data_IF_529391348731
#
_entry.id   IF_529391348731
#
_cell.length_a   1.000
_cell.length_b   1.000
_cell.length_c   1.000
_cell.angle_alpha   90.00
_cell.angle_beta   90.00
_cell.angle_gamma   90.00
#
_symmetry.space_group_name_H-M   'P 1'
#
loop_
_entity.id
_entity.type
_entity.pdbx_description
1 polymer ?
#
# COMPACT_ATOMS: atom_id res chain seq x y z
N UNK A 1 18.36 -14.88 -2.87
CA UNK A 1 17.09 -14.85 -2.64
C UNK A 1 16.41 -15.72 -3.09
N UNK A 2 15.47 -16.53 -2.66
CA UNK A 2 14.85 -17.22 -3.87
C UNK A 2 13.37 -16.27 -3.72
N UNK A 3 12.92 -15.68 -5.12
CA UNK A 3 11.71 -15.18 -5.36
C UNK A 3 10.42 -15.71 -5.54
N UNK A 4 10.04 -16.30 -3.84
CA UNK A 4 9.04 -16.90 -3.41
C UNK A 4 8.19 -15.86 -3.24
N UNK A 5 6.93 -15.81 -3.38
CA UNK A 5 5.74 -14.99 -3.00
C UNK A 5 5.40 -15.60 -1.92
N UNK A 6 5.15 -14.59 -1.10
CA UNK A 6 4.89 -14.87 0.36
C UNK A 6 3.50 -14.38 0.18
N UNK A 7 2.14 -15.30 1.16
CA UNK A 7 0.80 -14.43 1.33
C UNK A 7 0.73 -13.93 2.08
N UNK A 8 -0.12 -12.34 1.38
CA UNK A 8 -0.19 -11.43 2.87
C UNK A 8 -1.37 -11.57 2.43
N UNK A 9 -2.46 -10.42 2.68
CA UNK A 9 -4.24 -10.69 2.28
C UNK A 9 -4.54 -11.49 1.95
N UNK A 10 -4.01 -11.63 0.13
CA UNK A 10 -4.80 -13.42 0.12
C UNK A 10 -3.58 -14.13 0.76
N UNK A 11 -4.69 -15.54 1.41
CA UNK A 11 -3.88 -16.19 2.20
C UNK A 11 -2.83 -17.16 0.88
N UNK A 12 -3.70 -17.44 -0.44
CA UNK A 12 -2.95 -18.09 -1.45
C UNK A 12 -3.67 -17.84 -3.01
N UNK A 13 -3.05 -18.45 -3.52
CA UNK A 13 -4.23 -18.36 -5.04
C UNK A 13 -3.54 -19.86 -5.90
N UNK A 14 -4.33 -19.91 -7.22
CA UNK A 14 -4.49 -21.20 -7.42
C UNK A 14 -3.80 -20.60 -9.52
N UNK A 15 -2.96 -20.74 -9.94
CA UNK A 15 -3.43 -20.12 -11.86
C UNK A 15 -3.30 -21.72 -12.16
N UNK A 16 -4.39 -21.90 -13.14
CA UNK A 16 -4.91 -23.04 -14.15
C UNK A 16 -3.58 -23.97 -15.19
N UNK A 17 -3.84 -24.90 -15.30
CA UNK A 17 -2.90 -25.60 -16.22
C UNK A 17 -2.66 -24.59 -17.42
N UNK A 18 -3.94 -24.35 -18.02
CA UNK A 18 -3.44 -23.38 -19.09
C UNK A 18 -3.19 -21.74 -19.23
N UNK A 19 -2.84 -21.14 -17.99
CA UNK A 19 -2.11 -20.35 -17.47
C UNK A 19 -3.58 -18.89 -17.33
N UNK A 20 -4.79 -19.70 -17.92
CA UNK A 20 -5.71 -18.25 -18.30
C UNK A 20 -6.78 -18.41 -16.92
N UNK A 21 -6.48 -18.61 -15.76
CA UNK A 21 -7.45 -18.09 -14.61
C UNK A 21 -6.40 -18.30 -13.32
N UNK A 22 -6.63 -17.23 -12.90
CA UNK A 22 -5.77 -17.03 -11.75
C UNK A 22 -6.97 -16.96 -10.57
N UNK A 23 -7.00 -17.70 -9.54
CA UNK A 23 -8.09 -17.70 -8.13
C UNK A 23 -7.50 -16.90 -7.28
N UNK A 24 -8.07 -15.88 -6.70
CA UNK A 24 -7.45 -15.56 -5.34
C UNK A 24 -7.95 -16.08 -3.92
N UNK A 25 -7.58 -16.69 -3.39
CA UNK A 25 -8.21 -16.65 -1.75
C UNK A 25 -7.70 -15.98 -0.75
N UNK A 26 -8.98 -14.85 -0.45
CA UNK A 26 -8.84 -14.03 1.05
C UNK A 26 -9.07 -14.34 1.96
N UNK A 27 -7.87 -13.75 3.09
CA UNK A 27 -8.40 -14.13 4.58
C UNK A 27 -9.54 -13.34 5.27
N UNK A 28 -10.85 -14.47 5.78
CA UNK A 28 -11.90 -14.67 6.34
C UNK A 28 -11.89 -13.16 7.74
N UNK A 29 -12.11 -12.63 7.63
CA UNK A 29 -12.70 -11.38 9.10
C UNK A 29 -11.84 -10.38 8.98
N UNK A 30 -11.21 -10.24 7.91
CA UNK A 30 -10.37 -8.82 7.65
C UNK A 30 -11.44 -7.71 7.46
N UNK A 31 -10.86 -6.63 7.69
CA UNK A 31 -11.10 -5.54 8.13
C UNK A 31 -10.47 -4.41 7.80
N UNK A 32 -10.77 -3.28 7.22
CA UNK A 32 -10.38 -2.15 6.82
C UNK A 32 -9.69 -1.06 8.68
N UNK A 33 -8.91 -0.27 8.38
CA UNK A 33 -8.40 0.23 9.77
C UNK A 33 -9.95 1.18 10.19
N UNK A 34 -10.98 1.49 9.65
CA UNK A 34 -12.39 1.98 9.81
C UNK A 34 -13.25 0.64 10.62
N UNK A 35 -12.71 -0.50 10.24
CA UNK A 35 -13.56 -1.92 10.80
C UNK A 35 -14.76 -2.30 9.98
N UNK A 36 -14.51 -1.25 8.89
CA UNK A 36 -15.67 -2.37 7.93
C UNK A 36 -15.09 -3.07 7.58
N UNK A 37 -15.72 -4.67 6.84
CA UNK A 37 -15.16 -6.01 6.23
C UNK A 37 -14.23 -5.83 5.17
N UNK A 38 -13.21 -6.11 5.11
CA UNK A 38 -12.48 -6.10 3.73
C UNK A 38 -12.77 -7.67 2.87
N UNK A 39 -13.31 -7.67 1.40
CA UNK A 39 -14.01 -8.42 1.01
C UNK A 39 -13.64 -8.54 -0.24
N UNK A 40 -14.07 -9.58 -0.97
CA UNK A 40 -14.07 -9.27 -2.69
C UNK A 40 -14.80 -8.41 -3.10
N UNK A 41 -15.49 -7.70 -3.18
CA UNK A 41 -16.21 -6.56 -3.33
C UNK A 41 -14.89 -5.51 -3.08
N UNK A 42 -13.99 -5.18 -2.54
CA UNK A 42 -13.05 -4.03 -2.78
C UNK A 42 -12.29 -4.40 -3.75
N UNK A 43 -11.75 -5.61 -4.00
CA UNK A 43 -10.95 -6.11 -5.21
C UNK A 43 -11.57 -5.93 -6.75
N UNK A 44 -13.18 -6.34 -6.76
CA UNK A 44 -14.07 -6.15 -7.74
C UNK A 44 -14.06 -4.32 -8.15
N UNK A 45 -14.55 -3.84 -7.14
CA UNK A 45 -14.55 -2.31 -7.34
C UNK A 45 -13.25 -1.54 -8.01
N UNK A 46 -12.25 -2.07 -6.92
CA UNK A 46 -11.03 -1.38 -8.03
C UNK A 46 -10.94 -2.01 -9.30
N UNK A 47 -10.81 -3.15 -9.53
CA UNK A 47 -10.79 -3.35 -10.85
C UNK A 47 -11.97 -3.06 -11.92
N UNK A 48 -12.92 -3.00 -11.76
CA UNK A 48 -13.94 -2.64 -12.32
C UNK A 48 -14.53 -1.10 -12.85
N UNK A 49 -14.74 -0.55 -11.39
CA UNK A 49 -14.58 0.68 -11.57
C UNK A 49 -13.46 1.75 -11.24
N UNK A 50 -12.24 1.46 -10.91
CA UNK A 50 -11.43 2.43 -11.09
C UNK A 50 -10.45 2.03 -12.24
N UNK A 51 -10.20 0.45 -12.22
CA UNK A 51 -9.13 0.82 -13.19
C UNK A 51 -9.98 0.40 -14.77
N UNK A 52 -11.14 -0.27 -14.88
CA UNK A 52 -11.97 -0.13 -16.27
C UNK A 52 -12.25 1.13 -16.73
N UNK A 53 -12.31 2.06 -15.50
CA UNK A 53 -12.84 3.18 -15.85
C UNK A 53 -11.93 4.45 -16.32
N UNK A 54 -12.83 4.66 -17.78
CA UNK A 54 -11.77 5.72 -18.84
C UNK A 54 -11.65 7.12 -18.04
N UNK A 55 -12.31 7.52 -17.04
CA UNK A 55 -12.26 9.18 -16.63
C UNK A 55 -10.99 8.62 -15.79
N UNK A 56 -11.53 7.81 -15.09
CA UNK A 56 -9.95 7.65 -13.80
C UNK A 56 -8.96 7.20 -14.16
N UNK A 57 -8.82 6.08 -15.26
CA UNK A 57 -7.63 5.06 -15.52
C UNK A 57 -7.73 5.27 -16.77
N UNK A 58 -7.53 6.33 -17.66
CA UNK A 58 -7.77 6.73 -19.33
C UNK A 58 -6.57 5.95 -20.00
N UNK A 59 -5.61 5.52 -19.25
CA UNK A 59 -4.15 4.39 -20.22
C UNK A 59 -4.32 2.91 -19.01
N UNK A 60 -4.98 2.20 -19.55
CA UNK A 60 -5.14 0.81 -18.61
C UNK A 60 -4.07 -0.15 -18.48
N UNK A 61 -3.22 -0.59 -17.54
CA UNK A 61 -2.74 -1.14 -17.44
C UNK A 61 -2.27 -2.37 -18.38
N UNK A 62 -1.06 -2.31 -19.05
CA UNK A 62 -1.02 -3.63 -20.06
C UNK A 62 -0.72 -5.03 -19.51
N UNK A 63 -0.14 -4.94 -17.80
CA UNK A 63 0.36 -6.35 -17.19
C UNK A 63 -1.38 -6.61 -16.65
N UNK A 64 -2.52 -6.23 -17.18
CA UNK A 64 -3.70 -6.61 -16.64
C UNK A 64 -4.62 -6.79 -18.10
N UNK A 65 -3.80 -6.33 -18.83
CA UNK A 65 -4.37 -6.56 -20.36
C UNK A 65 -4.30 -7.75 -21.24
N UNK A 66 -3.26 -8.77 -20.98
CA UNK A 66 -2.48 -9.76 -21.94
C UNK A 66 -2.61 -9.94 -23.32
N UNK A 67 -2.13 -9.68 -24.60
CA UNK A 67 -2.90 -9.38 -25.56
C UNK A 67 -3.79 -8.45 -26.17
N UNK A 68 -3.79 -7.25 -25.32
CA UNK A 68 -4.64 -6.14 -25.49
C UNK A 68 -5.94 -6.22 -24.79
N UNK A 69 -6.41 -7.36 -24.32
CA UNK A 69 -7.84 -7.36 -24.02
C UNK A 69 -7.63 -7.48 -22.34
N UNK A 70 -8.22 -6.60 -22.07
CA UNK A 70 -8.86 -6.66 -20.18
C UNK A 70 -9.07 -8.14 -19.82
N UNK A 71 -8.33 -8.15 -18.50
CA UNK A 71 -9.03 -9.44 -17.79
C UNK A 71 -10.19 -9.28 -17.05
N UNK A 72 -11.18 -10.35 -17.06
CA UNK A 72 -12.20 -10.29 -16.24
C UNK A 72 -11.81 -10.85 -14.66
N UNK A 73 -12.71 -9.93 -13.92
CA UNK A 73 -12.70 -10.10 -12.85
C UNK A 73 -14.03 -10.62 -12.23
N UNK A 74 -14.02 -11.89 -11.30
CA UNK A 74 -15.35 -12.86 -10.94
C UNK A 74 -15.54 -12.93 -9.76
N UNK A 75 -16.61 -12.17 -8.87
CA UNK A 75 -16.94 -12.88 -7.37
C UNK A 75 -17.00 -14.04 -7.55
N UNK A 76 -16.72 -15.38 -6.80
CA UNK A 76 -17.16 -16.63 -6.72
C UNK A 76 -18.19 -16.21 -5.37
N UNK A 77 -17.08 -15.75 -4.44
CA UNK A 77 -17.67 -15.76 -2.65
C UNK A 77 -17.07 -14.54 -2.25
N UNK A 78 -17.46 -13.91 -1.13
CA UNK A 78 -16.95 -12.74 -0.13
C UNK A 78 -15.59 -12.66 -0.03
N UNK A 79 -14.92 -14.35 -0.33
CA UNK A 79 -13.09 -13.98 -0.13
C UNK A 79 -12.54 -14.75 -1.24
N UNK A 80 -13.17 -15.08 -2.18
CA UNK A 80 -12.61 -15.62 -3.19
C UNK A 80 -13.09 -15.09 -4.58
N UNK A 81 -11.87 -14.69 -5.53
CA UNK A 81 -11.69 -13.82 -6.59
C UNK A 81 -11.18 -14.75 -7.64
N UNK A 82 -11.40 -14.49 -9.27
CA UNK A 82 -11.26 -15.15 -10.01
C UNK A 82 -10.73 -14.33 -11.17
N UNK A 83 -9.64 -14.61 -11.67
CA UNK A 83 -9.61 -13.58 -13.05
C UNK A 83 -9.22 -14.49 -14.06
N UNK A 84 -9.54 -14.01 -15.34
CA UNK A 84 -9.71 -14.82 -16.37
C UNK A 84 -9.03 -13.94 -17.38
N UNK A 85 -7.64 -14.32 -17.95
CA UNK A 85 -7.30 -13.71 -19.63
C UNK A 85 -7.91 -14.60 -20.64
N UNK A 86 -7.34 -13.57 -21.23
CA UNK A 86 -7.56 -13.83 -23.00
C UNK A 86 -6.68 -14.88 -23.93
N UNK A 87 -5.52 -14.47 -23.53
CA UNK A 87 -4.39 -15.39 -23.60
C UNK A 87 -4.01 -16.09 -22.43
N UNK A 88 -3.20 -17.30 -22.68
CA UNK A 88 -2.26 -17.44 -21.28
C UNK A 88 -1.24 -17.09 -20.60
N UNK A 89 -1.27 -16.78 -19.33
CA UNK A 89 -0.77 -15.83 -18.90
C UNK A 89 0.44 -16.27 -17.79
N UNK A 90 1.32 -17.06 -17.54
CA UNK A 90 1.85 -17.43 -16.86
C UNK A 90 2.64 -16.79 -15.37
N UNK A 91 2.24 -15.58 -16.13
CA UNK A 91 3.24 -14.39 -14.86
C UNK A 91 2.12 -14.14 -14.04
N UNK A 92 0.97 -14.09 -14.39
CA UNK A 92 -0.28 -13.83 -13.69
C UNK A 92 -0.49 -13.75 -12.22
N UNK A 93 0.66 -14.94 -11.48
CA UNK A 93 0.82 -14.73 -9.86
C UNK A 93 1.82 -13.21 -9.80
N UNK A 94 2.41 -13.20 -10.31
CA UNK A 94 3.47 -11.91 -10.44
C UNK A 94 2.58 -10.63 -10.48
N UNK A 95 1.86 -10.87 -11.11
CA UNK A 95 1.09 -9.07 -11.08
C UNK A 95 0.17 -9.11 -10.57
N UNK A 96 -0.49 -10.21 -9.78
CA UNK A 96 -1.26 -9.65 -8.52
C UNK A 96 -0.56 -9.49 -7.19
N UNK A 97 1.00 -9.79 -7.56
CA UNK A 97 1.88 -9.32 -6.49
C UNK A 97 2.52 -8.02 -6.59
N UNK A 98 2.28 -7.27 -7.65
CA UNK A 98 3.33 -6.42 -7.72
C UNK A 98 2.63 -4.75 -7.44
N UNK A 99 1.37 -4.97 -6.82
CA UNK A 99 0.28 -3.72 -6.26
C UNK A 99 -0.76 -4.14 -5.59
N UNK A 100 -1.36 -3.20 -4.95
CA UNK A 100 -2.39 -3.45 -4.08
C UNK A 100 -3.48 -3.38 -4.58
N UNK A 101 -4.15 -4.38 -5.19
CA UNK A 101 -5.36 -4.76 -6.01
C UNK A 101 -6.60 -4.54 -5.40
N UNK A 102 -6.80 -3.99 -4.49
CA UNK A 102 -8.12 -3.30 -3.93
C UNK A 102 -8.26 -2.00 -3.52
N UNK A 103 -9.29 -1.41 -3.17
CA UNK A 103 -9.49 -0.42 -3.17
C UNK A 103 -10.63 0.23 -1.83
N UNK A 104 -10.99 0.61 -0.89
CA UNK A 104 -12.16 0.45 0.12
C UNK A 104 -13.56 1.24 -0.38
N UNK A 105 -14.72 -0.08 -0.87
CA UNK A 105 -15.34 0.45 -1.88
C UNK A 105 -16.13 1.13 -0.99
N UNK A 106 -17.36 0.58 0.20
CA UNK A 106 -17.60 1.45 1.15
C UNK A 106 -17.17 2.72 1.70
N UNK A 107 -15.89 2.98 1.44
CA UNK A 107 -15.52 4.39 1.57
C UNK A 107 -15.86 5.47 0.05
N UNK A 108 -14.88 4.99 -0.60
CA UNK A 108 -15.03 5.57 -1.65
C UNK A 108 -16.14 5.73 -2.80
N UNK A 109 -17.24 4.85 -2.69
CA UNK A 109 -18.32 4.84 -3.48
C UNK A 109 -19.26 6.15 -3.50
N UNK A 110 -18.56 7.15 -2.28
CA UNK A 110 -19.20 8.17 -2.28
C UNK A 110 -18.61 9.28 -2.94
N UNK A 111 -17.56 9.51 -3.96
CA UNK A 111 -16.95 10.20 -4.25
C UNK A 111 -17.03 9.81 -6.27
N UNK A 112 -17.14 8.20 -6.20
CA UNK A 112 -18.05 7.73 -8.10
C UNK A 112 -18.64 8.19 -8.40
N UNK A 113 -18.62 8.77 -9.76
CA UNK A 113 -20.43 9.15 -10.32
C UNK A 113 -21.78 8.05 -10.77
N UNK A 114 -20.85 6.67 -10.65
CA UNK A 114 -21.52 5.24 -11.29
C UNK A 114 -22.99 5.39 -9.52
N UNK A 115 -22.11 5.18 -8.43
CA UNK A 115 -22.98 5.17 -6.95
C UNK A 115 -23.38 6.34 -6.66
N UNK A 116 -22.78 7.75 -6.68
CA UNK A 116 -23.30 8.84 -6.27
C UNK A 116 -23.65 9.53 -6.96
N UNK A 117 -24.53 10.36 -7.61
CA UNK A 117 -25.05 11.23 -8.46
C UNK A 117 -24.51 12.54 -8.11
N UNK A 118 -24.42 12.92 -6.98
CA UNK A 118 -23.96 14.07 -6.20
C UNK A 118 -22.49 14.16 -6.13
N UNK A 119 -21.23 13.32 -6.42
CA UNK A 119 -20.16 12.92 -6.84
C UNK A 119 -19.39 14.44 -7.59
N UNK A 120 -20.13 15.03 -8.74
CA UNK A 120 -19.75 15.68 -9.17
C UNK A 120 -19.97 17.37 -8.35
N UNK A 121 -20.66 17.31 -7.85
CA UNK A 121 -21.23 18.70 -6.43
C UNK A 121 -20.11 18.37 -5.30
N UNK A 122 -19.66 16.93 -5.07
CA UNK A 122 -19.11 17.17 -4.45
C UNK A 122 -17.48 17.62 -4.33
N UNK A 123 -17.11 17.28 -5.63
CA UNK A 123 -15.82 17.71 -5.95
C UNK A 123 -15.69 19.25 -6.25
N UNK A 124 -16.44 19.82 -6.58
CA UNK A 124 -16.72 21.48 -6.89
C UNK A 124 -16.53 21.84 -5.08
N UNK A 125 -17.27 20.97 -4.60
CA UNK A 125 -17.10 21.31 -3.00
C UNK A 125 -15.54 21.37 -2.41
N UNK A 126 -15.22 20.38 -2.79
CA UNK A 126 -13.52 20.19 -2.16
C UNK A 126 -12.67 21.06 -3.36
N UNK A 127 -13.26 21.88 -4.43
CA UNK A 127 -12.27 22.36 -5.06
C UNK A 127 -11.94 21.84 -6.61
N UNK A 128 -12.59 20.65 -7.01
CA UNK A 128 -12.32 20.25 -8.15
C UNK A 128 -13.32 20.80 -9.30
N UNK A 129 -12.57 20.49 -10.35
CA UNK A 129 -13.75 21.04 -11.54
C UNK A 129 -14.43 19.61 -11.84
N UNK A 130 -13.83 18.26 -11.49
CA UNK A 130 -14.64 17.11 -12.17
C UNK A 130 -14.33 15.94 -11.18
N UNK A 131 -15.74 15.20 -10.86
CA UNK A 131 -15.57 13.87 -9.74
C UNK A 131 -14.29 13.13 -9.93
N UNK A 132 -13.73 12.60 -11.05
CA UNK A 132 -12.50 11.77 -11.40
C UNK A 132 -11.24 12.62 -10.42
N UNK A 133 -10.92 13.91 -10.90
CA UNK A 133 -9.82 15.18 -9.71
C UNK A 133 -10.47 14.35 -8.64
N UNK A 134 -11.14 14.64 -7.68
CA UNK A 134 -11.64 14.60 -6.45
C UNK A 134 -11.59 13.31 -5.79
N UNK A 135 -12.11 11.86 -6.77
CA UNK A 135 -11.87 10.31 -6.30
C UNK A 135 -10.40 10.32 -6.88
N UNK A 136 -8.87 11.16 -7.60
CA UNK A 136 -8.18 10.74 -7.59
C UNK A 136 -7.47 11.15 -6.51
N UNK A 137 -7.79 11.89 -5.72
CA UNK A 137 -6.77 12.67 -4.07
C UNK A 137 -7.40 11.65 -3.40
N UNK A 138 -9.35 11.18 -3.21
CA UNK A 138 -8.92 10.31 -2.30
C UNK A 138 -8.62 8.52 -2.16
N UNK A 139 -7.98 8.65 -3.19
CA UNK A 139 -7.69 7.21 -3.82
C UNK A 139 -5.32 7.45 -3.93
N UNK A 140 -5.16 8.42 -4.26
CA UNK A 140 -3.68 8.45 -4.27
C UNK A 140 -2.93 8.42 -2.76
N UNK A 141 -1.84 7.98 -3.46
CA UNK A 141 -1.17 7.28 -2.44
C UNK A 141 0.21 7.56 -2.90
N UNK A 142 0.88 8.76 -2.25
CA UNK A 142 2.21 9.49 -2.70
C UNK A 142 3.48 9.01 -1.37
N UNK A 143 4.33 8.07 -1.81
CA UNK A 143 5.68 7.64 -0.88
C UNK A 143 5.05 6.88 0.07
N UNK A 144 3.97 5.95 -0.54
CA UNK A 144 3.53 5.05 0.57
C UNK A 144 2.24 5.67 1.64
N UNK A 145 2.09 7.57 1.27
CA UNK A 145 1.35 8.23 2.32
C UNK A 145 0.11 8.62 1.41
N UNK A 146 -1.33 8.39 1.72
CA UNK A 146 -2.43 8.94 1.34
C UNK A 146 -2.45 10.20 1.50
N UNK A 147 -3.19 10.88 0.11
CA UNK A 147 -3.46 12.47 0.44
C UNK A 147 -4.80 12.09 0.99
N UNK A 148 -5.46 11.80 0.61
CA UNK A 148 -6.49 11.46 1.78
C UNK A 148 -6.63 11.00 3.99
N UNK A 149 -6.48 11.86 4.58
CA UNK A 149 -6.55 11.17 6.13
C UNK A 149 -7.29 10.43 6.39
N UNK A 150 -8.30 10.83 5.73
CA UNK A 150 -9.70 9.51 6.02
C UNK A 150 -9.93 8.30 5.16
N UNK A 151 -8.73 7.84 4.53
CA UNK A 151 -9.01 6.65 3.46
C UNK A 151 -8.57 5.70 4.32
N UNK A 152 -9.79 4.49 4.41
CA UNK A 152 -9.30 3.65 5.45
C UNK A 152 -8.46 2.44 4.71
N UNK A 153 -7.48 1.74 5.51
CA UNK A 153 -5.79 1.23 5.08
C UNK A 153 -6.03 0.00 5.53
N UNK A 154 -5.25 -0.74 4.74
CA UNK A 154 -4.92 -2.18 5.37
C UNK A 154 -3.53 -2.33 5.84
N UNK A 155 -3.05 -1.41 5.77
CA UNK A 155 -1.61 -1.15 6.66
C UNK A 155 -1.61 -1.38 8.05
N UNK A 156 -0.23 -1.67 8.54
CA UNK A 156 -0.43 -1.75 10.28
C UNK A 156 -0.51 -0.85 10.47
N UNK A 157 0.03 0.73 10.06
CA UNK A 157 -0.33 2.25 10.67
C UNK A 157 -1.34 2.92 9.94
N UNK A 158 -1.84 4.03 10.43
CA UNK A 158 -2.78 5.23 9.72
C UNK A 158 -2.17 6.25 9.49
N UNK A 159 -2.44 7.02 8.23
CA UNK A 159 -1.94 8.42 8.49
C UNK A 159 -2.78 9.18 9.47
N UNK A 160 -2.44 9.81 10.04
CA UNK A 160 -3.33 11.36 11.13
C UNK A 160 -2.67 12.57 10.73
N UNK A 161 -1.78 12.68 10.38
CA UNK A 161 -1.08 14.03 10.01
C UNK A 161 -0.48 14.56 9.39
N UNK A 162 -0.09 15.43 8.80
CA UNK A 162 1.04 15.85 8.15
C UNK A 162 1.53 17.53 8.97
N UNK A 163 2.60 17.38 9.60
CA UNK A 163 2.40 18.85 10.02
C UNK A 163 3.16 20.17 9.27
N UNK A 164 3.53 21.51 9.42
CA UNK A 164 3.65 22.77 8.60
C UNK A 164 5.30 22.11 8.09
N UNK A 165 6.03 21.44 8.56
CA UNK A 165 7.20 21.32 8.78
C UNK A 165 7.59 19.71 6.83
N UNK A 166 6.22 19.23 7.01
CA UNK A 166 5.60 17.64 6.03
C UNK A 166 5.88 16.83 7.29
N UNK A 167 6.72 16.71 7.81
CA UNK A 167 6.28 15.34 8.79
C UNK A 167 5.36 14.80 9.14
N UNK A 168 5.02 13.33 8.81
CA UNK A 168 4.30 12.78 9.02
C UNK A 168 3.66 11.91 10.25
N UNK A 169 2.88 11.97 10.48
CA UNK A 169 1.98 11.07 12.29
C UNK A 169 1.67 10.25 11.57
N UNK A 170 1.44 8.55 11.80
CA UNK A 170 0.71 7.63 11.78
C UNK A 170 0.36 7.07 13.45
N UNK A 171 -0.74 6.22 13.33
CA UNK A 171 -0.73 5.56 14.80
C UNK A 171 -1.34 4.18 13.98
N UNK A 172 -1.03 3.05 14.90
CA UNK A 172 -1.54 1.70 14.90
C UNK A 172 -3.18 1.61 14.06
N UNK A 173 -2.90 0.85 13.41
CA UNK A 173 -4.27 0.16 12.81
C UNK A 173 -5.02 -0.65 13.92
N UNK A 174 -5.96 -0.66 14.44
CA UNK A 174 -6.53 -1.71 15.64
C UNK A 174 -7.26 -2.70 14.84
N UNK A 175 -7.39 -2.50 13.61
CA UNK A 175 -7.83 -3.68 12.59
C UNK A 175 -6.71 -4.38 12.07
N UNK A 176 -5.36 -4.27 12.03
CA UNK A 176 -4.74 -4.90 11.64
C UNK A 176 -4.43 -6.35 11.34
N UNK A 177 -4.66 -7.40 10.56
CA UNK A 177 -4.48 -8.60 10.82
C UNK A 177 -3.58 -9.52 11.29
N UNK A 178 -2.09 -8.89 11.35
CA UNK A 178 -1.57 -9.67 11.54
C UNK A 178 -1.24 -10.01 13.31
N UNK A 179 -0.71 -11.43 13.47
CA UNK A 179 -0.46 -11.73 14.52
C UNK A 179 0.86 -12.28 14.92
N UNK A 180 1.68 -12.25 15.88
CA UNK A 180 2.98 -12.93 15.96
C UNK A 180 2.75 -14.38 15.90
N UNK A 181 3.81 -15.04 16.99
CA UNK A 181 3.53 -16.84 16.92
C UNK A 181 2.83 -16.44 18.62
N UNK A 182 2.89 -15.78 19.68
CA UNK A 182 2.35 -15.72 20.83
C UNK A 182 0.86 -15.00 20.64
N UNK A 183 -0.17 -14.75 19.56
CA UNK A 183 -1.05 -14.08 19.15
C UNK A 183 -1.31 -12.48 19.91
N UNK A 184 0.11 -11.61 19.89
CA UNK A 184 0.04 -10.40 20.37
C UNK A 184 -0.54 -10.14 18.38
N UNK A 185 -1.53 -8.65 18.46
CA UNK A 185 -1.70 -8.39 17.63
C UNK A 185 -0.80 -7.14 17.00
N UNK A 186 -0.28 -7.04 15.66
CA UNK A 186 0.88 -6.16 15.33
C UNK A 186 0.39 -4.71 14.64
N UNK A 187 1.09 -3.86 14.82
CA UNK A 187 2.04 -3.28 15.11
C UNK A 187 2.59 -3.68 16.14
N UNK A 188 3.82 -3.61 17.23
CA UNK A 188 4.08 -3.17 18.18
C UNK A 188 4.33 -2.12 19.01
N UNK A 189 4.69 -0.99 17.80
CA UNK A 189 4.85 0.33 17.86
C UNK A 189 3.36 1.37 17.22
N UNK A 190 3.06 1.80 18.73
CA UNK A 190 1.59 2.24 18.81
C UNK A 190 1.91 3.42 17.86
N UNK A 191 2.56 4.27 17.62
CA UNK A 191 2.84 5.82 16.81
C UNK A 191 4.34 5.75 15.97
N UNK A 192 4.32 6.59 15.09
CA UNK A 192 5.13 6.61 14.22
C UNK A 192 5.53 8.09 13.72
N UNK A 193 6.20 8.61 13.43
CA UNK A 193 6.72 10.03 12.77
C UNK A 193 7.42 9.70 12.33
N UNK A 194 7.27 9.88 10.96
CA UNK A 194 8.72 10.05 9.80
C UNK A 194 8.73 11.82 9.49
N UNK A 195 10.17 12.16 10.05
CA UNK A 195 10.85 13.37 9.59
C UNK A 195 11.16 13.64 8.08
N UNK A 196 10.41 14.95 7.49
CA UNK A 196 10.54 15.18 6.30
C UNK A 196 12.25 15.80 6.37
N UNK A 197 12.88 15.56 5.52
CA UNK A 197 14.90 16.03 5.93
C UNK A 197 15.04 16.46 4.18
N UNK A 198 15.50 17.44 4.20
CA UNK A 198 16.05 17.99 3.15
C UNK A 198 17.13 17.29 2.40
N UNK A 199 18.21 16.67 2.99
CA UNK A 199 19.42 16.31 2.30
C UNK A 199 19.98 14.79 2.79
N UNK A 200 20.55 14.16 2.33
CA UNK A 200 21.64 12.75 3.49
C UNK A 200 22.33 13.41 4.28
N UNK A 201 22.83 14.81 4.06
CA UNK A 201 23.99 14.79 5.51
C UNK A 201 23.08 15.70 6.51
N UNK A 202 22.13 16.17 6.54
CA UNK A 202 21.38 16.28 7.63
C UNK A 202 20.73 14.68 8.17
N UNK A 203 20.17 13.67 7.33
CA UNK A 203 19.82 12.29 7.90
C UNK A 203 20.92 11.66 8.72
N UNK A 204 22.20 11.80 8.11
CA UNK A 204 23.32 11.06 8.58
C UNK A 204 23.60 11.91 10.00
N UNK A 205 24.03 12.92 10.17
CA UNK A 205 24.00 14.16 11.38
C UNK A 205 22.80 13.37 12.39
N UNK A 206 21.13 13.64 12.24
CA UNK A 206 20.15 12.61 13.40
C UNK A 206 20.65 11.67 13.64
N UNK A 207 20.26 10.78 12.76
CA UNK A 207 21.05 9.45 12.99
C UNK A 207 22.29 9.52 13.59
N UNK A 208 23.07 10.03 13.68
CA UNK A 208 24.34 9.86 14.44
C UNK A 208 24.26 10.24 15.79
N UNK A 209 23.09 11.53 15.76
CA UNK A 209 22.72 12.38 16.99
C UNK A 209 21.82 11.43 17.92
N UNK A 210 21.25 10.57 17.57
CA UNK A 210 20.24 9.68 18.35
C UNK A 210 18.69 10.43 18.61
N UNK A 211 18.51 11.20 17.45
CA UNK A 211 17.47 12.25 16.85
C UNK A 211 17.14 11.50 16.68
N UNK A 212 16.84 10.21 16.20
CA UNK A 212 16.14 9.26 15.17
C UNK A 212 16.09 7.80 15.42
N UNK A 213 14.98 7.01 15.95
CA UNK A 213 14.87 5.48 16.19
C UNK A 213 15.46 4.83 15.32
N UNK A 214 15.09 5.49 14.10
CA UNK A 214 15.45 4.35 13.30
C UNK A 214 15.72 5.22 11.68
N UNK A 215 17.14 4.90 10.61
CA UNK A 215 17.12 5.69 9.34
C UNK A 215 17.91 4.87 8.51
N UNK A 216 16.81 4.00 7.71
CA UNK A 216 17.18 3.42 6.12
C UNK A 216 17.18 3.90 5.04
N UNK A 217 16.45 5.43 5.28
CA UNK A 217 16.40 6.15 3.76
C UNK A 217 17.38 7.41 3.33
N UNK A 218 18.45 7.20 2.39
CA UNK A 218 19.11 8.52 1.85
C UNK A 218 20.31 8.15 2.85
N UNK A 219 20.83 7.22 3.75
CA UNK A 219 22.03 6.90 3.68
C UNK A 219 23.14 6.24 2.93
N UNK A 220 23.92 6.66 3.03
CA UNK A 220 25.18 6.79 1.98
C UNK A 220 26.17 5.69 2.53
N UNK A 221 26.57 4.73 1.65
CA UNK A 221 27.49 3.06 1.82
C UNK A 221 28.56 3.67 2.12
N UNK A 222 29.41 5.22 1.48
CA UNK A 222 30.43 5.71 1.90
C UNK A 222 30.62 6.24 3.41
N UNK A 223 29.46 6.54 4.25
CA UNK A 223 29.64 6.88 5.38
C UNK A 223 29.30 5.74 6.64
N UNK A 224 29.49 4.26 6.14
CA UNK A 224 29.28 2.98 6.71
C UNK A 224 30.24 2.94 8.14
N UNK A 225 32.10 3.00 7.59
CA UNK A 225 32.91 3.33 8.68
C UNK A 225 32.93 4.55 9.74
N UNK A 226 31.68 5.71 9.90
CA UNK A 226 31.80 6.63 10.38
C UNK A 226 29.99 6.37 10.97
N UNK A 227 29.21 5.66 10.16
CA UNK A 227 28.32 5.66 11.47
C UNK A 227 28.82 4.44 12.08
N UNK A 228 29.73 3.10 12.40
CA UNK A 228 29.79 2.46 12.51
C UNK A 228 31.31 2.54 13.46
N UNK A 229 32.11 3.52 13.87
CA UNK A 229 32.80 3.88 14.85
C UNK A 229 32.01 5.05 15.55
N UNK A 230 30.86 5.31 15.55
CA UNK A 230 30.16 5.95 16.64
C UNK A 230 28.71 5.06 17.12
N UNK A 231 28.32 4.33 16.51
CA UNK A 231 27.10 3.61 17.73
C UNK A 231 27.58 3.49 19.10
N UNK A 232 28.54 3.20 19.80
CA UNK A 232 28.90 3.28 21.19
C UNK A 232 28.44 4.86 21.51
N UNK A 233 29.08 5.81 20.86
CA UNK A 233 28.71 7.01 21.24
C UNK A 233 27.22 7.39 20.93
N UNK A 234 26.99 7.25 20.15
CA UNK A 234 25.26 7.28 19.89
C UNK A 234 24.12 6.42 19.97
N UNK A 235 24.42 5.59 20.88
CA UNK A 235 23.53 4.31 20.89
C UNK A 235 22.41 3.97 20.35
N UNK A 236 23.26 4.15 19.20
CA UNK A 236 22.73 2.72 17.76
C UNK A 236 23.49 1.82 17.38
N UNK A 237 22.90 0.75 16.67
CA UNK A 237 23.18 -0.03 15.52
C UNK A 237 23.26 0.21 14.23
N UNK A 238 24.67 0.05 13.61
CA UNK A 238 24.56 0.01 11.73
C UNK A 238 23.91 -1.01 11.80
N UNK A 239 23.45 -2.06 10.59
CA UNK A 239 23.38 -2.74 9.82
C UNK A 239 23.96 -2.43 8.70
N UNK A 240 24.74 -3.49 7.71
CA UNK A 240 25.36 -3.54 6.65
C UNK A 240 24.20 -4.20 5.67
N UNK A 241 23.49 -4.31 4.11
CA UNK A 241 22.03 -5.00 3.81
C UNK A 241 23.06 -5.64 2.70
N UNK A 242 22.86 -6.52 2.10
CA UNK A 242 23.53 -7.00 0.96
C UNK A 242 23.62 -6.77 -0.20
N UNK A 243 22.69 -5.96 -0.69
CA UNK A 243 22.55 -5.01 -1.40
C UNK A 243 23.16 -3.64 -1.47
N UNK A 244 24.02 -3.67 -0.58
CA UNK A 244 25.06 -2.51 -0.78
C UNK A 244 24.47 -1.02 0.33
N UNK A 245 23.02 -1.19 0.70
CA UNK A 245 22.31 -0.30 1.81
C UNK A 245 23.07 -0.38 2.95
N UNK A 246 22.80 1.04 3.72
CA UNK A 246 23.55 1.04 5.06
C UNK A 246 21.87 1.41 6.04
N UNK A 247 21.93 0.84 7.33
CA UNK A 247 20.44 1.41 8.53
C UNK A 247 20.86 1.43 9.57
N UNK A 248 20.68 2.26 10.33
CA UNK A 248 21.23 3.06 11.75
C UNK A 248 19.39 2.32 12.49
N UNK A 249 19.31 1.68 13.51
CA UNK A 249 18.32 1.76 14.59
C UNK A 249 18.78 1.70 15.71
N UNK A 250 18.62 2.23 16.64
CA UNK A 250 18.20 2.22 18.35
C UNK A 250 17.92 1.24 18.98
#
# INVERSE_FOLDING_TARGET
YENKIIPSVAKGWDLSDDYKTLTLYLRKGMKWSDGEPFTADDILFWYQDIILNDELTPTKPEKWSPGGEPMKATKIDDYTVRFEFSLPYPSASEVVYSMPAFSPKHYLKRYHIKYNPDAGEIAKKEGYDNWWESFGFHTTITGGRPEDVNLPALTPWVFTEMDAGQNTYWERNPYYWRVDTAGNQLPYIDKLMSMNVANPEVVAMKSMSGEVESSVVMLNFSDYPIYKKNEEKGGYKVYLFPDGGASTSL
#
